data_IF_115680045882
#
_entry.id   IF_115680045882
#
_cell.length_a   1.000
_cell.length_b   1.000
_cell.length_c   1.000
_cell.angle_alpha   90.00
_cell.angle_beta   90.00
_cell.angle_gamma   90.00
#
_symmetry.space_group_name_H-M   'P 1'
#
loop_
_entity.id
_entity.type
_entity.pdbx_description
1 polymer ?
#
# COMPACT_ATOMS: atom_id res chain seq x y z
N UNK A 1 -0.08 23.56 -11.98
CA UNK A 1 0.14 21.87 -12.38
C UNK A 1 -1.23 21.68 -11.38
N UNK A 2 -1.74 20.66 -12.57
CA UNK A 2 -2.47 19.72 -11.28
C UNK A 2 -2.07 18.75 -10.40
N UNK A 3 -2.65 18.39 -9.29
CA UNK A 3 -2.70 17.51 -8.26
C UNK A 3 -3.47 16.85 -7.39
N UNK A 4 -3.95 15.65 -7.16
CA UNK A 4 -5.08 14.39 -6.52
C UNK A 4 -4.96 14.51 -5.74
N UNK A 5 -5.78 14.73 -4.52
CA UNK A 5 -5.84 15.01 -2.98
C UNK A 5 -6.80 13.49 -2.23
N UNK A 6 -6.57 13.13 -0.86
CA UNK A 6 -7.14 12.51 -0.35
C UNK A 6 -7.88 13.15 0.44
N UNK A 7 -8.90 13.27 0.25
CA UNK A 7 -9.67 14.21 1.13
C UNK A 7 -11.06 13.60 2.05
N UNK A 8 -11.18 13.28 3.17
CA UNK A 8 -12.33 12.90 4.06
C UNK A 8 -13.80 13.55 3.59
N UNK A 9 -14.47 12.71 3.36
CA UNK A 9 -15.61 13.30 2.71
C UNK A 9 -16.38 14.60 3.95
N UNK A 10 -16.23 14.53 5.14
CA UNK A 10 -16.28 15.21 6.38
C UNK A 10 -15.62 16.54 5.91
N UNK A 11 -14.58 16.68 4.95
CA UNK A 11 -13.75 17.77 4.85
C UNK A 11 -13.79 18.60 3.73
N UNK A 12 -15.05 18.04 2.95
CA UNK A 12 -15.19 18.29 1.16
C UNK A 12 -15.73 20.08 1.42
N UNK A 13 -15.97 20.48 2.31
CA UNK A 13 -16.69 22.06 2.39
C UNK A 13 -15.54 22.95 2.80
N UNK A 14 -14.77 22.30 3.31
CA UNK A 14 -13.39 22.61 3.60
C UNK A 14 -12.73 23.31 2.75
N UNK A 15 -12.10 22.22 1.64
CA UNK A 15 -11.13 22.22 0.80
C UNK A 15 -11.56 22.73 -0.51
N UNK A 16 -13.00 22.65 -0.48
CA UNK A 16 -13.54 23.36 -1.84
C UNK A 16 -13.69 25.44 -1.42
N UNK A 17 -13.44 25.04 -0.59
CA UNK A 17 -13.53 26.54 0.12
C UNK A 17 -11.82 27.51 -0.41
N UNK A 18 -10.90 26.35 -0.26
CA UNK A 18 -9.86 27.02 -0.78
C UNK A 18 -9.66 26.84 -2.69
N UNK A 19 -10.47 26.47 -2.71
CA UNK A 19 -10.16 26.17 -4.32
C UNK A 19 -10.23 24.86 -5.02
N UNK A 20 -9.80 23.67 -4.44
CA UNK A 20 -9.91 22.51 -4.79
C UNK A 20 -11.45 22.29 -5.41
N UNK A 21 -11.25 21.56 -6.72
CA UNK A 21 -11.88 20.78 -7.49
C UNK A 21 -12.58 19.32 -7.38
N UNK A 22 -13.13 18.74 -7.76
CA UNK A 22 -13.70 17.39 -7.51
C UNK A 22 -14.18 16.94 -9.14
N UNK A 23 -13.17 15.53 -9.59
CA UNK A 23 -13.00 14.44 -10.62
C UNK A 23 -14.20 13.58 -10.26
N UNK A 24 -15.33 13.59 -11.06
CA UNK A 24 -16.55 12.45 -10.78
C UNK A 24 -15.65 10.94 -11.13
N UNK A 25 -14.95 11.51 -12.01
CA UNK A 25 -14.23 10.05 -12.95
C UNK A 25 -13.11 9.15 -12.18
N UNK A 26 -12.16 9.87 -11.20
CA UNK A 26 -10.98 9.78 -10.63
C UNK A 26 -12.02 8.95 -8.99
N UNK A 27 -13.00 10.25 -9.01
CA UNK A 27 -13.88 10.15 -7.67
C UNK A 27 -12.62 10.79 -6.64
N UNK A 28 -12.19 11.57 -6.80
CA UNK A 28 -11.19 12.65 -6.17
C UNK A 28 -10.65 14.13 -6.37
N UNK A 29 -10.41 14.77 -5.30
CA UNK A 29 -10.46 15.96 -5.25
C UNK A 29 -8.86 16.10 -5.70
N UNK A 30 -9.13 17.37 -6.67
CA UNK A 30 -7.89 17.78 -7.40
C UNK A 30 -7.18 19.44 -6.97
N UNK A 31 -6.14 19.76 -7.16
CA UNK A 31 -6.32 21.29 -7.32
C UNK A 31 -5.68 21.18 -8.52
N UNK A 32 -5.06 22.90 -9.09
CA UNK A 32 -4.64 23.04 -10.62
C UNK A 32 -3.95 24.54 -9.97
N UNK A 33 -3.05 24.56 -9.42
CA UNK A 33 -2.52 25.62 -8.90
C UNK A 33 -1.07 25.86 -9.46
N UNK A 34 -0.09 26.78 -8.53
CA UNK A 34 1.31 27.06 -8.44
C UNK A 34 1.95 26.08 -7.59
N UNK A 35 2.54 25.62 -7.29
CA UNK A 35 3.35 24.57 -6.20
C UNK A 35 3.23 25.25 -5.01
N UNK A 36 4.09 26.28 -5.36
CA UNK A 36 3.89 26.93 -4.01
C UNK A 36 2.58 26.97 -3.24
N UNK A 37 1.49 26.96 -4.17
CA UNK A 37 0.40 26.79 -3.12
C UNK A 37 0.06 26.09 -2.58
N UNK A 38 0.79 24.69 -3.18
CA UNK A 38 0.26 23.46 -1.80
C UNK A 38 0.55 23.43 -0.66
N UNK A 39 1.60 24.13 -0.60
CA UNK A 39 1.42 24.76 1.17
C UNK A 39 -0.29 25.10 1.99
N UNK A 40 -0.96 25.66 1.22
CA UNK A 40 -2.45 25.82 1.62
C UNK A 40 -3.27 24.45 1.75
N UNK A 41 -2.80 23.37 1.14
CA UNK A 41 -3.22 22.63 1.45
C UNK A 41 -2.34 21.29 2.12
N UNK A 42 -1.69 21.71 2.69
CA UNK A 42 -0.16 20.47 3.16
C UNK A 42 -0.99 20.02 4.53
N UNK A 43 -2.52 20.26 4.93
CA UNK A 43 -3.00 18.78 6.47
C UNK A 43 -3.84 18.04 5.31
N UNK A 44 -4.19 17.92 4.15
CA UNK A 44 -3.98 16.89 3.40
C UNK A 44 -3.26 16.15 2.32
N UNK A 45 -2.01 17.15 2.35
CA UNK A 45 -0.48 16.54 1.75
C UNK A 45 0.51 15.48 2.55
N UNK A 46 0.32 15.94 3.67
CA UNK A 46 1.21 15.51 4.91
C UNK A 46 0.07 15.02 5.68
N UNK A 47 -1.32 14.70 5.81
CA UNK A 47 -2.23 13.56 6.20
C UNK A 47 -1.76 13.21 7.44
N UNK A 48 -0.88 12.20 7.98
CA UNK A 48 -0.30 11.78 9.12
C UNK A 48 1.26 11.22 9.00
N UNK A 49 1.64 12.11 8.20
CA UNK A 49 3.31 11.87 7.71
C UNK A 49 3.98 13.10 8.51
N UNK A 50 4.81 13.19 8.67
CA UNK A 50 5.36 14.62 8.87
C UNK A 50 6.08 15.00 7.51
N UNK A 51 6.17 14.60 5.89
CA UNK A 51 6.32 14.67 4.91
C UNK A 51 6.14 14.04 4.08
N UNK A 52 5.68 14.94 2.51
CA UNK A 52 4.88 14.41 1.75
C UNK A 52 6.38 14.59 0.65
N UNK A 53 6.35 14.07 -0.90
CA UNK A 53 6.96 14.39 -2.08
C UNK A 53 5.97 14.23 -2.79
N UNK A 54 6.03 15.13 -3.99
CA UNK A 54 5.08 15.58 -4.96
C UNK A 54 6.17 15.43 -6.37
N UNK A 55 6.49 14.27 -7.08
CA UNK A 55 6.99 14.01 -8.32
C UNK A 55 6.18 15.29 -9.34
N UNK A 56 6.98 15.79 -9.90
CA UNK A 56 6.34 16.36 -11.68
C UNK A 56 6.94 15.89 -12.72
N UNK A 57 6.28 16.20 -13.54
CA UNK A 57 7.04 16.46 -14.97
C UNK A 57 7.03 14.87 -15.70
N UNK A 58 8.09 14.22 -14.93
CA UNK A 58 8.64 12.94 -15.44
C UNK A 58 9.22 12.31 -13.85
N UNK A 59 8.60 10.44 -14.22
CA UNK A 59 9.05 9.75 -13.39
C UNK A 59 10.50 8.74 -14.41
N UNK A 60 11.22 8.15 -13.51
CA UNK A 60 12.33 7.57 -14.23
C UNK A 60 12.15 6.47 -13.73
N UNK A 61 12.88 5.37 -14.88
CA UNK A 61 13.43 3.63 -14.36
C UNK A 61 14.54 3.96 -14.94
N UNK A 62 15.82 3.94 -13.66
CA UNK A 62 17.13 3.57 -14.32
C UNK A 62 17.55 2.10 -14.62
N UNK A 63 17.77 1.98 -15.81
CA UNK A 63 18.25 0.39 -16.05
C UNK A 63 19.74 0.34 -15.47
N UNK A 64 20.35 -0.78 -15.20
CA UNK A 64 22.05 -0.75 -14.75
C UNK A 64 21.65 -2.53 -14.92
N UNK A 65 23.54 -2.79 -15.07
CA UNK A 65 23.85 -4.33 -14.98
C UNK A 65 24.60 -4.53 -13.97
N UNK A 66 24.27 -5.88 -13.13
CA UNK A 66 25.50 -6.11 -12.32
C UNK A 66 25.64 -7.48 -12.44
N UNK A 67 26.76 -8.34 -11.89
CA UNK A 67 27.12 -10.10 -11.54
C UNK A 67 26.34 -10.11 -10.53
N UNK A 68 25.61 -11.39 -10.76
CA UNK A 68 24.78 -11.73 -9.76
C UNK A 68 25.78 -12.58 -8.65
N UNK A 69 25.40 -12.73 -8.04
CA UNK A 69 26.15 -12.97 -6.27
C UNK A 69 26.10 -14.49 -6.48
N UNK A 70 25.05 -15.14 -6.90
CA UNK A 70 24.51 -16.51 -6.25
C UNK A 70 25.13 -17.42 -7.89
N UNK A 71 24.80 -16.67 -9.35
CA UNK A 71 24.66 -17.64 -10.45
C UNK A 71 25.75 -17.26 -11.24
N UNK A 72 26.36 -15.97 -10.98
CA UNK A 72 27.62 -15.35 -11.34
C UNK A 72 27.29 -14.76 -12.91
N UNK A 73 25.81 -15.04 -13.34
CA UNK A 73 25.66 -14.58 -14.85
C UNK A 73 25.51 -13.01 -14.31
N UNK A 74 25.51 -12.06 -15.20
CA UNK A 74 25.07 -10.62 -15.72
C UNK A 74 23.57 -10.35 -15.59
N UNK A 75 23.00 -9.52 -14.60
CA UNK A 75 22.10 -9.55 -14.63
C UNK A 75 21.25 -8.11 -14.47
N UNK A 76 20.50 -7.88 -15.25
CA UNK A 76 19.75 -6.45 -15.50
C UNK A 76 19.38 -6.57 -13.62
N UNK A 77 19.32 -5.00 -13.89
CA UNK A 77 19.00 -4.23 -12.13
C UNK A 77 18.91 -3.03 -12.73
N UNK A 78 16.95 -2.25 -12.33
CA UNK A 78 16.86 -1.33 -12.20
C UNK A 78 16.54 -0.41 -10.66
N UNK A 79 16.59 0.82 -10.95
CA UNK A 79 16.08 1.48 -10.19
C UNK A 79 15.14 2.52 -10.01
N UNK A 80 13.87 3.23 -9.43
CA UNK A 80 13.19 4.48 -9.97
C UNK A 80 14.35 5.71 -9.92
N UNK A 81 13.61 6.94 -10.03
CA UNK A 81 14.02 8.12 -10.59
C UNK A 81 12.83 9.05 -10.12
N UNK A 82 13.58 10.40 -9.75
CA UNK A 82 12.94 11.98 -9.45
C UNK A 82 13.92 12.87 -9.84
N UNK A 83 13.93 14.24 -10.62
CA UNK A 83 13.94 15.36 -11.00
C UNK A 83 13.50 16.52 -10.68
N UNK A 84 12.34 16.82 -11.45
CA UNK A 84 11.46 17.77 -10.35
C UNK A 84 10.74 17.48 -9.49
N UNK A 85 10.35 17.49 -8.51
CA UNK A 85 10.09 17.00 -7.00
C UNK A 85 10.08 18.47 -6.11
N UNK A 86 8.43 17.87 -5.57
CA UNK A 86 8.12 19.21 -4.37
C UNK A 86 8.24 18.20 -2.81
N UNK A 87 8.86 19.11 -2.23
CA UNK A 87 8.87 18.33 -1.11
C UNK A 87 8.40 19.51 0.22
N UNK A 88 7.38 18.56 1.03
CA UNK A 88 6.74 19.65 1.65
C UNK A 88 6.70 18.86 2.97
N UNK A 89 7.17 19.37 4.08
CA UNK A 89 7.04 18.89 5.32
C UNK A 89 6.88 19.67 6.88
N UNK A 90 7.38 19.33 7.98
CA UNK A 90 6.68 20.27 9.32
C UNK A 90 8.39 19.98 9.73
N UNK A 91 8.57 21.48 10.12
CA UNK A 91 10.03 21.90 10.70
C UNK A 91 9.95 21.52 11.79
N UNK A 92 10.65 22.20 12.95
CA UNK A 92 10.93 22.02 14.06
C UNK A 92 10.00 22.83 14.83
N UNK A 93 8.91 23.32 14.40
CA UNK A 93 7.89 24.27 15.50
C UNK A 93 6.22 23.46 14.74
N UNK A 94 6.57 22.68 14.15
CA UNK A 94 5.14 21.43 13.34
C UNK A 94 4.64 22.50 12.36
N UNK A 95 5.53 23.34 11.78
CA UNK A 95 4.73 24.54 10.66
C UNK A 95 5.45 23.33 9.41
N UNK A 96 4.30 23.52 8.31
CA UNK A 96 4.37 23.12 7.20
C UNK A 96 5.03 24.34 6.25
N UNK A 97 5.97 23.16 5.83
CA UNK A 97 7.47 24.11 5.19
C UNK A 97 7.48 23.44 3.60
N UNK A 98 8.04 24.61 2.43
CA UNK A 98 7.82 23.57 1.12
C UNK A 98 9.16 23.83 0.64
N UNK A 99 10.28 23.15 0.06
CA UNK A 99 11.02 22.90 -0.81
C UNK A 99 10.50 22.07 -2.00
N UNK A 100 11.56 22.71 -2.94
CA UNK A 100 11.59 22.24 -4.49
C UNK A 100 13.15 22.11 -5.21
N UNK A 101 13.00 21.03 -5.99
CA UNK A 101 14.37 21.25 -6.96
C UNK A 101 14.78 21.44 -8.31
N UNK A 102 13.17 22.39 -8.29
CA UNK A 102 12.98 23.00 -9.41
C UNK A 102 14.25 24.37 -9.56
N UNK A 103 14.13 25.17 -8.51
CA UNK A 103 14.95 25.63 -8.17
C UNK A 103 16.50 25.65 -8.27
N UNK A 104 16.75 24.18 -8.45
CA UNK A 104 18.57 24.26 -8.66
C UNK A 104 18.75 24.42 -9.59
N UNK A 105 20.31 24.92 -10.41
CA UNK A 105 20.79 25.47 -11.26
C UNK A 105 21.26 24.43 -12.34
N UNK A 106 21.12 22.89 -11.59
CA UNK A 106 21.86 21.59 -11.83
C UNK A 106 20.20 21.12 -12.43
N UNK A 107 20.14 20.53 -13.60
CA UNK A 107 19.16 19.39 -13.91
C UNK A 107 19.94 18.31 -13.12
N UNK A 108 18.84 17.90 -11.88
CA UNK A 108 20.06 16.45 -11.24
C UNK A 108 18.34 15.39 -11.39
N UNK A 109 19.02 14.19 -11.56
CA UNK A 109 18.17 12.94 -11.24
C UNK A 109 18.30 12.05 -10.23
N UNK A 110 17.61 11.97 -8.92
CA UNK A 110 17.85 11.10 -7.78
C UNK A 110 17.33 9.74 -7.58
N UNK A 111 18.24 8.96 -7.36
CA UNK A 111 18.24 7.47 -7.43
C UNK A 111 17.05 7.20 -6.48
N UNK A 112 15.89 6.61 -6.71
CA UNK A 112 14.92 6.05 -5.98
C UNK A 112 14.38 4.31 -5.46
N UNK A 113 13.77 4.17 -4.79
CA UNK A 113 13.35 3.24 -4.84
C UNK A 113 12.15 2.70 -3.58
N UNK A 114 11.71 1.43 -3.35
CA UNK A 114 9.89 1.33 -2.56
C UNK A 114 10.33 0.08 -1.97
N UNK A 115 10.02 -0.23 -0.82
CA UNK A 115 10.52 -1.86 -0.42
C UNK A 115 8.90 -2.45 -0.54
N UNK A 116 7.98 -1.81 -0.70
CA UNK A 116 6.33 -2.44 -0.85
C UNK A 116 5.90 -2.11 -2.55
N UNK A 117 5.09 -2.84 -3.13
CA UNK A 117 4.80 -2.62 -4.28
C UNK A 117 3.26 -1.65 -4.41
N UNK A 118 2.85 -1.85 -3.39
CA UNK A 118 1.58 -0.71 -3.15
C UNK A 118 1.78 0.75 -3.45
N UNK A 119 3.37 1.24 -3.08
CA UNK A 119 3.90 2.63 -3.36
C UNK A 119 4.23 3.17 -4.66
N UNK A 120 4.08 1.93 -5.57
CA UNK A 120 4.44 2.47 -6.70
C UNK A 120 3.16 2.30 -8.15
N UNK A 121 2.78 3.32 -8.58
CA UNK A 121 1.49 3.68 -9.32
C UNK A 121 1.33 2.22 -10.24
N UNK A 122 -0.07 1.75 -10.55
CA UNK A 122 -0.20 0.54 -10.66
C UNK A 122 0.12 0.36 -12.12
N UNK A 123 0.29 0.96 -12.84
CA UNK A 123 0.60 1.00 -14.46
C UNK A 123 2.08 1.05 -14.68
N UNK A 124 2.92 1.58 -13.67
CA UNK A 124 4.38 1.27 -13.66
C UNK A 124 4.56 0.12 -12.95
N UNK A 125 4.06 -0.40 -12.20
CA UNK A 125 4.30 -1.59 -11.20
C UNK A 125 4.16 -2.70 -12.15
N UNK A 126 2.99 -2.69 -13.06
CA UNK A 126 2.89 -4.08 -13.95
C UNK A 126 3.79 -4.04 -15.19
N UNK A 127 4.30 -2.27 -15.87
CA UNK A 127 5.09 -2.35 -16.83
C UNK A 127 7.04 -2.98 -16.34
N UNK A 128 6.93 -2.57 -14.91
CA UNK A 128 8.47 -3.19 -14.60
C UNK A 128 8.36 -4.82 -14.40
N UNK A 129 7.33 -5.23 -14.06
CA UNK A 129 7.22 -6.72 -13.02
C UNK A 129 7.12 -7.17 -14.38
N UNK A 130 6.44 -6.72 -16.06
CA UNK A 130 6.50 -7.57 -17.51
C UNK A 130 7.87 -7.49 -18.15
N UNK A 131 8.87 -6.19 -17.75
CA UNK A 131 9.89 -6.12 -18.81
C UNK A 131 11.07 -6.33 -17.87
N UNK A 132 11.18 -6.26 -16.38
CA UNK A 132 12.01 -6.72 -15.55
C UNK A 132 11.57 -7.87 -14.49
N UNK A 133 12.99 -8.79 -14.02
CA UNK A 133 12.95 -9.28 -13.26
C UNK A 133 12.77 -8.58 -11.58
N UNK A 134 12.14 -7.95 -10.81
CA UNK A 134 11.65 -7.62 -10.02
C UNK A 134 10.08 -8.18 -9.31
N UNK A 135 10.51 -8.38 -8.38
CA UNK A 135 9.11 -8.73 -7.11
C UNK A 135 9.06 -8.81 -6.27
N UNK A 136 8.36 -9.10 -4.95
CA UNK A 136 8.61 -9.60 -3.81
C UNK A 136 8.82 -10.17 -3.33
N UNK A 137 10.31 -10.19 -2.35
CA UNK A 137 10.68 -11.60 -2.47
C UNK A 137 11.77 -11.67 -1.02
N UNK A 138 11.62 -12.86 -0.15
CA UNK A 138 12.12 -12.48 1.25
C UNK A 138 13.44 -12.29 1.33
N UNK A 139 14.13 -11.14 1.70
CA UNK A 139 15.41 -11.13 1.90
C UNK A 139 15.90 -11.38 3.47
N UNK A 140 16.67 -12.41 3.48
CA UNK A 140 17.86 -13.06 4.68
C UNK A 140 18.42 -12.05 5.40
N UNK A 141 18.94 -10.82 4.94
CA UNK A 141 19.61 -9.54 5.87
C UNK A 141 18.68 -9.07 6.49
N UNK A 142 17.62 -9.04 5.75
CA UNK A 142 16.37 -7.73 6.96
C UNK A 142 15.72 -8.65 7.95
N UNK A 143 15.78 -10.04 7.36
CA UNK A 143 14.45 -11.44 8.50
C UNK A 143 13.39 -10.80 7.50
N UNK A 144 12.86 -10.36 7.03
CA UNK A 144 11.40 -9.46 6.14
C UNK A 144 11.67 -9.69 4.58
N UNK A 145 10.16 -9.99 3.91
CA UNK A 145 10.04 -9.33 2.72
C UNK A 145 9.72 -8.00 2.26
N UNK A 146 10.63 -7.71 1.01
CA UNK A 146 10.70 -6.27 0.24
C UNK A 146 10.89 -6.76 -1.11
N UNK A 147 9.70 -5.36 -1.58
CA UNK A 147 10.31 -5.42 -3.05
C UNK A 147 11.39 -5.41 -3.96
N UNK A 148 12.04 -5.91 -4.88
CA UNK A 148 13.13 -6.09 -4.82
C UNK A 148 13.56 -6.36 -6.48
N UNK A 149 15.13 -5.66 -6.63
CA UNK A 149 15.54 -6.52 -7.89
C UNK A 149 15.37 -8.41 -7.74
N UNK A 150 15.39 -8.91 -8.90
CA UNK A 150 16.37 -10.52 -8.90
C UNK A 150 16.95 -10.92 -10.13
N UNK A 151 17.88 -11.73 -9.69
CA UNK A 151 18.73 -11.94 -11.21
C UNK A 151 17.70 -12.75 -12.25
N UNK A 152 17.83 -12.21 -12.84
CA UNK A 152 17.20 -12.86 -14.54
C UNK A 152 16.87 -14.22 -14.92
N UNK A 153 18.45 -14.69 -14.52
CA UNK A 153 18.63 -16.18 -14.42
C UNK A 153 18.12 -17.26 -13.21
N UNK A 154 18.74 -16.53 -12.58
CA UNK A 154 18.48 -17.80 -11.05
C UNK A 154 17.44 -17.22 -10.42
N UNK A 155 16.61 -16.01 -10.60
CA UNK A 155 15.74 -15.43 -9.47
C UNK A 155 15.95 -15.28 -7.99
N UNK A 156 17.98 -14.69 -7.72
CA UNK A 156 18.51 -14.78 -6.54
C UNK A 156 17.87 -13.11 -6.42
N UNK A 157 17.63 -12.78 -5.18
CA UNK A 157 17.55 -11.52 -5.00
C UNK A 157 18.70 -10.51 -4.54
N UNK A 158 18.74 -9.18 -5.29
CA UNK A 158 19.63 -8.64 -5.73
C UNK A 158 19.44 -7.68 -4.50
N UNK A 159 20.14 -7.77 -3.42
CA UNK A 159 19.34 -6.76 -1.90
C UNK A 159 19.30 -5.49 -2.61
N UNK A 160 18.36 -4.92 -1.86
CA UNK A 160 18.03 -3.17 -1.85
C UNK A 160 18.87 -2.42 -1.42
N UNK A 161 19.73 -3.05 -0.30
CA UNK A 161 21.10 -2.28 0.49
C UNK A 161 22.28 -2.16 -0.60
N UNK A 162 22.32 -3.01 -1.83
CA UNK A 162 23.62 -2.99 -2.24
C UNK A 162 23.53 -2.38 -3.84
N UNK A 163 22.12 -1.88 -3.79
CA UNK A 163 21.58 -1.35 -5.19
C UNK A 163 21.81 0.06 -4.76
N UNK A 164 20.97 0.22 -3.21
CA UNK A 164 20.70 1.97 -3.53
C UNK A 164 21.30 2.80 -2.31
N UNK A 165 21.91 1.92 -1.36
CA UNK A 165 22.51 2.51 -0.30
C UNK A 165 24.31 2.25 -0.45
N UNK A 166 25.05 1.49 -1.23
CA UNK A 166 26.39 1.22 -1.77
C UNK A 166 26.55 2.01 -2.50
N UNK A 167 27.98 2.91 -2.29
CA UNK A 167 28.54 3.59 -3.39
C UNK A 167 29.16 2.48 -4.20
N UNK A 168 29.46 1.70 -4.36
CA UNK A 168 29.80 1.01 -5.37
C UNK A 168 28.84 -0.13 -6.65
N UNK A 169 27.41 0.33 -6.15
CA UNK A 169 26.24 0.01 -6.97
C UNK A 169 26.14 0.32 -8.12
N UNK A 170 25.96 -0.37 -9.16
CA UNK A 170 25.94 0.07 -10.36
C UNK A 170 25.29 1.19 -10.97
N UNK A 171 24.14 1.51 -10.07
CA UNK A 171 23.03 2.17 -10.22
C UNK A 171 23.34 3.94 -9.55
N UNK A 172 23.99 3.67 -8.65
CA UNK A 172 24.51 5.00 -7.85
C UNK A 172 25.41 5.78 -8.21
N UNK A 173 25.22 7.42 -8.01
CA UNK A 173 26.10 8.38 -8.22
C UNK A 173 27.08 8.41 -7.19
N UNK A 174 27.28 7.98 -6.56
CA UNK A 174 28.24 8.22 -5.17
C UNK A 174 29.89 7.23 -5.82
N UNK A 175 30.53 8.58 -6.73
CA UNK A 175 31.44 7.96 -7.21
C UNK A 175 32.35 9.10 -8.08
N UNK A 176 33.57 9.98 -8.29
CA UNK A 176 34.05 10.68 -9.00
C UNK A 176 35.29 10.24 -10.26
N UNK A 177 34.90 11.09 -11.14
CA UNK A 177 36.09 11.10 -12.15
C UNK A 177 35.94 10.64 -13.10
N UNK A 178 36.74 9.36 -13.89
CA UNK A 178 36.64 8.77 -15.00
C UNK A 178 35.62 7.74 -14.81
N UNK A 179 35.46 6.97 -13.49
CA UNK A 179 34.47 6.19 -12.88
C UNK A 179 33.27 6.64 -13.28
N UNK A 180 32.63 7.39 -12.46
CA UNK A 180 31.41 8.33 -11.95
C UNK A 180 31.03 8.39 -13.98
N UNK A 181 31.79 8.50 -15.37
CA UNK A 181 31.29 8.67 -16.23
C UNK A 181 31.38 7.15 -17.29
N UNK A 182 32.35 6.85 -16.97
CA UNK A 182 32.22 5.16 -17.20
C UNK A 182 30.86 4.50 -16.62
N UNK A 183 30.36 4.64 -15.49
CA UNK A 183 28.92 3.95 -14.72
C UNK A 183 27.83 4.96 -15.17
N UNK A 184 27.93 5.35 -15.58
CA UNK A 184 26.54 6.72 -16.24
C UNK A 184 26.16 6.35 -17.47
N UNK A 185 27.15 6.28 -18.61
CA UNK A 185 27.33 6.02 -19.88
C UNK A 185 26.71 4.40 -20.06
N UNK A 186 26.97 3.26 -18.92
CA UNK A 186 26.22 2.12 -18.93
C UNK A 186 24.53 2.09 -18.60
N UNK A 187 24.40 3.44 -17.79
CA UNK A 187 22.79 3.50 -18.00
C UNK A 187 22.09 3.59 -19.05
N UNK A 188 20.77 2.97 -18.82
CA UNK A 188 19.74 3.27 -19.94
C UNK A 188 18.44 3.97 -19.24
N UNK A 189 18.39 5.04 -19.20
CA UNK A 189 17.23 5.66 -18.81
C UNK A 189 16.40 6.11 -19.10
N UNK A 190 15.28 5.70 -19.13
CA UNK A 190 13.68 5.75 -19.26
C UNK A 190 12.93 6.87 -18.41
N UNK A 191 12.53 8.20 -19.54
CA UNK A 191 11.93 8.89 -18.70
C UNK A 191 10.13 8.59 -18.84
N UNK A 192 9.28 9.01 -17.88
CA UNK A 192 8.22 8.50 -18.04
C UNK A 192 7.24 9.73 -17.50
N UNK A 193 6.85 10.65 -18.62
CA UNK A 193 6.39 11.95 -18.84
C UNK A 193 4.66 11.74 -17.67
N UNK A 194 4.89 12.59 -17.16
CA UNK A 194 2.89 12.25 -16.03
C UNK A 194 2.31 13.45 -15.98
N UNK A 195 1.10 13.74 -16.25
CA UNK A 195 0.04 14.96 -15.82
C UNK A 195 -1.26 14.31 -15.62
N UNK A 196 -1.51 14.37 -14.38
CA UNK A 196 -0.65 15.31 -13.32
C UNK A 196 0.36 14.95 -12.36
N UNK A 197 1.25 16.14 -11.75
CA UNK A 197 1.79 15.86 -10.97
C UNK A 197 1.43 14.71 -9.72
N UNK A 198 2.40 13.97 -9.25
CA UNK A 198 1.41 12.91 -8.45
C UNK A 198 2.49 12.65 -6.83
N UNK A 199 1.63 12.60 -5.90
CA UNK A 199 2.10 12.20 -4.63
C UNK A 199 3.02 10.68 -4.58
N UNK A 200 4.11 10.70 -4.49
CA UNK A 200 4.68 9.46 -3.83
C UNK A 200 5.00 9.08 -2.80
N UNK A 201 5.87 8.27 -2.31
CA UNK A 201 6.35 7.23 -1.09
C UNK A 201 7.12 6.69 -1.74
N UNK A 202 8.76 7.24 -1.97
CA UNK A 202 9.51 6.64 -1.96
C UNK A 202 10.72 6.62 -1.41
N UNK A 203 11.48 5.85 -1.40
CA UNK A 203 13.02 6.13 -0.51
C UNK A 203 13.54 6.62 -1.72
N UNK A 204 13.97 7.88 -1.23
CA UNK A 204 15.09 9.18 -2.44
C UNK A 204 16.83 9.05 -2.17
N UNK A 205 17.07 8.91 -2.50
CA UNK A 205 19.09 9.18 -2.50
C UNK A 205 19.41 10.45 -2.99
N UNK A 206 19.98 11.51 -2.57
CA UNK A 206 20.57 12.67 -2.71
C UNK A 206 21.83 12.53 -3.04
N UNK A 207 22.31 12.62 -3.59
CA UNK A 207 23.95 12.52 -4.22
C UNK A 207 24.65 13.45 -4.83
N UNK A 208 25.74 14.10 -4.37
CA UNK A 208 26.48 15.42 -5.57
C UNK A 208 26.77 15.34 -6.41
N UNK A 209 26.54 14.39 -7.60
CA UNK A 209 27.14 13.65 -8.50
C UNK A 209 25.81 13.39 -9.08
N UNK A 210 24.62 13.76 -8.36
CA UNK A 210 23.58 13.67 -9.21
C UNK A 210 22.87 14.18 -11.12
N UNK A 211 24.17 15.28 -10.87
CA UNK A 211 23.77 15.71 -12.30
C UNK A 211 24.03 15.20 -13.72
N UNK A 212 25.38 13.78 -12.97
CA UNK A 212 25.85 13.11 -13.96
C UNK A 212 24.97 11.88 -14.37
N UNK A 213 23.87 11.51 -13.64
CA UNK A 213 22.41 10.47 -14.38
C UNK A 213 22.23 11.43 -15.83
N UNK A 214 21.53 12.87 -15.87
CA UNK A 214 21.04 13.40 -17.02
C UNK A 214 22.59 13.55 -18.18
N UNK A 215 23.38 14.37 -17.56
CA UNK A 215 25.03 14.49 -18.17
C UNK A 215 25.43 13.24 -19.10
N UNK A 216 25.18 11.83 -18.33
CA UNK A 216 26.21 10.80 -19.11
C UNK A 216 25.22 9.72 -19.33
N UNK A 217 24.37 9.38 -18.82
CA UNK A 217 23.56 8.68 -18.93
C UNK A 217 22.46 8.50 -20.44
N UNK A 218 21.98 7.23 -20.68
CA UNK A 218 21.28 7.13 -22.07
C UNK A 218 19.78 7.03 -22.14
N UNK A 219 19.85 8.08 -22.66
CA UNK A 219 17.92 8.46 -22.58
C UNK A 219 17.24 8.47 -23.45
N UNK A 220 15.91 7.31 -23.06
CA UNK A 220 14.87 7.51 -23.65
C UNK A 220 13.41 7.62 -23.85
N UNK A 221 12.37 7.87 -24.30
CA UNK A 221 11.06 8.16 -23.51
C UNK A 221 10.43 7.45 -23.67
N UNK A 222 9.72 6.63 -21.91
CA UNK A 222 9.04 5.91 -22.41
C UNK A 222 7.55 6.00 -21.94
N UNK A 223 6.80 5.99 -23.21
CA UNK A 223 5.38 6.86 -23.02
C UNK A 223 4.47 5.29 -22.89
N UNK A 224 4.26 5.83 -21.40
CA UNK A 224 3.19 4.71 -20.81
C UNK A 224 1.37 5.38 -21.52
N UNK A 225 1.10 6.43 -22.22
CA UNK A 225 0.21 6.56 -22.06
C UNK A 225 -0.71 5.55 -23.39
N UNK A 226 -1.81 5.08 -22.95
CA UNK A 226 -2.68 4.25 -24.01
C UNK A 226 -3.18 5.31 -25.12
N UNK A 227 -3.23 6.59 -25.15
CA UNK A 227 -3.54 7.66 -26.05
C UNK A 227 -2.45 7.36 -26.55
N UNK A 228 -2.27 7.20 -28.44
CA UNK A 228 -1.14 7.79 -29.37
C UNK A 228 -0.81 9.22 -29.55
N UNK A 229 -1.97 9.99 -28.82
CA UNK A 229 -1.89 11.51 -29.06
C UNK A 229 -1.63 12.45 -28.07
N UNK A 230 -1.42 11.45 -26.68
CA UNK A 230 -0.71 12.09 -25.58
C UNK A 230 0.25 10.91 -25.10
N UNK A 231 1.78 12.12 -24.81
CA UNK A 231 2.71 12.25 -24.87
C UNK A 231 2.80 11.83 -22.76
N UNK A 232 2.36 12.46 -22.20
CA UNK A 232 1.89 12.19 -20.66
C UNK A 232 1.12 11.10 -20.40
N UNK A 233 1.19 10.66 -19.54
CA UNK A 233 0.43 9.21 -18.89
C UNK A 233 -0.65 9.78 -17.58
N UNK A 234 -2.10 10.11 -17.90
CA UNK A 234 -2.98 10.55 -16.82
C UNK A 234 -3.34 10.31 -15.52
N UNK A 235 -3.36 10.55 -14.50
CA UNK A 235 -3.03 10.04 -13.25
C UNK A 235 -4.64 8.60 -13.36
N UNK A 236 -6.12 8.90 -14.14
CA UNK A 236 -6.90 7.87 -14.19
C UNK A 236 -5.60 7.10 -14.78
N UNK A 237 -4.96 6.60 -15.85
CA UNK A 237 -4.51 5.67 -16.95
C UNK A 237 -3.28 5.14 -15.57
N UNK A 238 -2.56 5.68 -14.70
CA UNK A 238 -1.34 5.33 -13.52
C UNK A 238 -2.18 4.68 -12.97
N UNK A 239 -3.36 4.51 -12.40
CA UNK A 239 -3.64 4.38 -11.32
C UNK A 239 -5.41 3.46 -11.51
N UNK A 240 -6.21 3.46 -12.62
CA UNK A 240 -7.10 2.93 -12.62
C UNK A 240 -6.64 2.01 -14.14
N UNK A 241 -6.42 1.49 -13.45
CA UNK A 241 -5.47 -0.06 -14.85
C UNK A 241 -6.90 -0.33 -15.29
N UNK A 242 -7.48 0.10 -16.51
CA UNK A 242 -8.54 -0.39 -16.96
C UNK A 242 -8.50 -1.69 -17.67
N UNK A 243 -9.20 -2.65 -17.35
CA UNK A 243 -9.74 -3.91 -17.85
C UNK A 243 -9.32 -3.92 -19.53
N UNK A 244 -8.68 -3.67 -20.37
CA UNK A 244 -8.89 -2.90 -21.48
C UNK A 244 -7.39 -3.87 -22.50
N UNK A 245 -6.93 -4.87 -22.02
CA UNK A 245 -6.30 -5.83 -22.19
C UNK A 245 -6.84 -8.02 -21.70
N UNK A 246 -8.34 -7.34 -21.63
CA UNK A 246 -8.95 -8.48 -22.03
C UNK A 246 -9.10 -8.87 -23.02
N UNK A 247 -8.19 -9.62 -24.07
CA UNK A 247 -8.28 -10.92 -24.93
C UNK A 247 -6.94 -11.16 -25.41
N UNK A 248 -6.55 -12.17 -25.33
CA UNK A 248 -5.31 -13.03 -25.22
C UNK A 248 -4.77 -12.59 -23.68
N UNK A 249 -5.10 -13.41 -22.20
CA UNK A 249 -4.60 -14.71 -21.93
C UNK A 249 -5.77 -15.34 -20.97
N UNK A 250 -6.91 -14.97 -21.77
CA UNK A 250 -8.18 -15.42 -20.63
C UNK A 250 -8.19 -16.94 -20.62
N UNK A 251 -7.07 -17.88 -20.27
CA UNK A 251 -7.25 -18.85 -20.23
C UNK A 251 -6.53 -20.02 -18.99
N UNK A 252 -5.70 -18.95 -18.02
CA UNK A 252 -5.21 -19.25 -16.77
C UNK A 252 -5.33 -18.88 -15.85
N UNK A 253 -5.94 -18.57 -14.89
CA UNK A 253 -6.08 -18.11 -13.51
C UNK A 253 -6.97 -17.50 -13.33
N UNK A 254 -8.32 -17.26 -13.42
CA UNK A 254 -9.88 -17.42 -12.52
C UNK A 254 -9.86 -16.05 -12.03
N UNK A 255 -10.56 -15.57 -12.79
CA UNK A 255 -11.75 -14.30 -12.41
C UNK A 255 -12.40 -14.84 -11.14
N UNK A 256 -12.69 -14.27 -10.10
CA UNK A 256 -13.40 -14.22 -8.85
C UNK A 256 -13.17 -13.34 -7.79
N UNK A 257 -11.91 -13.13 -7.44
CA UNK A 257 -11.34 -11.89 -6.36
C UNK A 257 -11.33 -10.46 -6.61
N UNK A 258 -11.52 -10.04 -8.05
CA UNK A 258 -11.56 -8.70 -8.37
C UNK A 258 -13.02 -8.10 -8.19
N UNK A 259 -13.89 -8.50 -7.75
CA UNK A 259 -15.20 -7.66 -7.55
C UNK A 259 -15.15 -7.39 -6.24
N UNK A 260 -14.20 -7.51 -5.16
CA UNK A 260 -14.71 -7.49 -3.45
C UNK A 260 -13.92 -6.10 -3.39
N UNK A 261 -12.54 -5.77 -3.52
CA UNK A 261 -11.83 -4.90 -3.02
C UNK A 261 -12.24 -3.73 -3.35
N UNK A 262 -13.13 -3.18 -3.93
CA UNK A 262 -13.97 -1.73 -4.29
C UNK A 262 -15.26 -1.28 -3.01
N UNK A 263 -15.04 -2.10 -1.99
CA UNK A 263 -16.44 -0.89 -1.20
C UNK A 263 -16.01 -1.55 0.35
N UNK A 264 -14.75 -1.33 0.91
CA UNK A 264 -14.37 -1.21 2.39
C UNK A 264 -13.00 -0.37 2.29
N UNK A 265 -12.44 0.56 2.44
CA UNK A 265 -11.91 1.39 3.22
C UNK A 265 -12.33 2.22 4.43
N UNK A 266 -12.58 1.15 5.26
CA UNK A 266 -12.70 1.77 6.64
C UNK A 266 -11.80 2.50 7.26
N UNK A 267 -11.92 4.03 7.86
CA UNK A 267 -10.79 4.81 8.27
C UNK A 267 -9.81 4.09 9.14
N UNK A 268 -8.39 4.31 8.66
CA UNK A 268 -7.69 4.40 9.95
C UNK A 268 -8.33 4.99 11.12
N UNK A 269 -8.96 4.78 11.78
CA UNK A 269 -8.96 5.75 13.11
C UNK A 269 -7.90 5.93 14.11
N UNK A 270 -7.51 7.18 14.54
CA UNK A 270 -6.66 7.81 15.43
C UNK A 270 -7.09 6.60 16.85
N UNK A 271 -5.98 5.75 17.19
CA UNK A 271 -6.09 4.65 18.22
C UNK A 271 -6.18 5.78 19.69
N UNK A 272 -7.20 5.78 19.99
CA UNK A 272 -7.31 6.07 21.60
C UNK A 272 -6.69 4.51 22.32
N UNK A 273 -6.04 4.37 22.41
CA UNK A 273 -5.36 3.70 23.16
C UNK A 273 -6.21 3.13 24.82
N UNK A 274 -6.49 1.90 24.64
CA UNK A 274 -7.18 1.58 25.53
C UNK A 274 -6.59 0.87 26.55
N UNK A 275 -5.67 1.27 27.80
CA UNK A 275 -4.95 0.53 28.35
C UNK A 275 -5.70 -0.09 28.85
N UNK A 276 -6.30 -1.08 28.88
CA UNK A 276 -7.42 -2.05 29.58
C UNK A 276 -6.61 -3.64 28.97
N UNK A 277 -6.35 -4.42 29.56
CA UNK A 277 -6.21 -6.19 29.35
C UNK A 277 -7.38 -6.42 28.28
N UNK A 278 -6.54 -7.27 27.53
CA UNK A 278 -7.81 -7.63 26.30
C UNK A 278 -9.23 -8.74 26.89
N UNK A 279 -9.28 -8.94 27.93
CA UNK A 279 -10.26 -9.91 28.31
C UNK A 279 -11.41 -8.68 29.45
N UNK A 280 -10.49 -7.96 29.88
CA UNK A 280 -11.54 -6.70 30.72
C UNK A 280 -12.43 -5.78 29.35
N UNK A 281 -12.27 -6.12 28.41
CA UNK A 281 -12.96 -4.99 27.32
C UNK A 281 -14.39 -6.11 27.41
N UNK A 282 -14.95 -4.91 27.57
CA UNK A 282 -16.75 -5.02 27.72
C UNK A 282 -17.22 -4.11 26.25
N UNK A 283 -17.62 -4.68 25.57
CA UNK A 283 -18.85 -4.28 24.61
C UNK A 283 -19.97 -3.78 24.97
N UNK A 284 -20.58 -3.55 25.88
CA UNK A 284 -21.20 -2.63 26.49
C UNK A 284 -20.96 -0.89 26.27
N UNK A 285 -19.46 -0.85 26.53
CA UNK A 285 -18.76 0.67 25.99
C UNK A 285 -18.77 1.13 24.59
N UNK A 286 -18.98 0.35 23.75
CA UNK A 286 -19.23 0.75 22.65
C UNK A 286 -20.41 1.31 22.07
N UNK A 287 -20.11 3.02 21.69
CA UNK A 287 -21.75 3.73 21.38
C UNK A 287 -21.69 3.98 19.65
N UNK A 288 -20.66 3.62 18.89
CA UNK A 288 -21.11 3.47 17.79
C UNK A 288 -20.27 2.39 16.56
N UNK A 289 -20.51 2.76 15.66
CA UNK A 289 -19.60 1.90 14.47
C UNK A 289 -18.09 1.99 14.33
N UNK A 290 -17.76 3.26 14.48
CA UNK A 290 -16.53 3.94 14.81
C UNK A 290 -15.82 2.98 15.38
N UNK A 291 -16.41 3.08 16.90
CA UNK A 291 -15.92 2.41 18.50
C UNK A 291 -15.56 0.73 17.57
N UNK A 292 -16.31 0.28 16.90
CA UNK A 292 -16.23 -1.36 16.45
C UNK A 292 -15.18 -1.21 15.69
N UNK A 293 -15.41 -0.76 14.58
CA UNK A 293 -13.53 -0.69 14.02
C UNK A 293 -12.15 -0.19 14.74
N UNK A 294 -12.39 0.36 15.59
CA UNK A 294 -11.18 0.68 16.45
C UNK A 294 -11.28 -0.04 17.44
N UNK A 295 -11.88 -1.21 18.18
CA UNK A 295 -11.55 -2.18 19.23
C UNK A 295 -11.27 -3.78 18.59
N UNK A 296 -11.79 -3.79 17.11
CA UNK A 296 -11.55 -4.87 16.32
C UNK A 296 -9.75 -4.85 15.93
N UNK A 297 -9.44 -3.37 15.89
CA UNK A 297 -8.03 -3.32 15.46
C UNK A 297 -7.00 -2.98 16.55
N UNK A 298 -7.58 -2.53 17.89
CA UNK A 298 -6.93 -2.65 19.17
C UNK A 298 -6.47 -4.24 19.64
N UNK A 299 -7.82 -5.30 19.23
CA UNK A 299 -7.57 -6.33 20.24
C UNK A 299 -6.75 -7.00 18.65
N UNK A 300 -6.55 -6.99 17.14
CA UNK A 300 -5.55 -7.27 16.76
C UNK A 300 -4.28 -7.00 16.85
N UNK A 301 -3.92 -6.06 17.22
CA UNK A 301 -2.71 -5.10 17.10
C UNK A 301 -2.16 -6.17 18.80
N UNK A 302 -2.91 -6.38 19.84
CA UNK A 302 -2.23 -7.10 20.46
C UNK A 302 -2.27 -8.24 20.61
N UNK A 303 -3.23 -8.67 20.04
CA UNK A 303 -3.01 -10.39 19.79
C UNK A 303 -1.79 -11.02 18.92
N UNK A 304 -1.49 -9.92 17.88
CA UNK A 304 -0.04 -10.27 16.74
C UNK A 304 1.04 -9.57 17.74
N UNK A 305 1.47 -8.96 18.68
CA UNK A 305 2.70 -8.66 19.68
C UNK A 305 2.20 -9.22 20.50
N UNK A 306 1.64 -10.26 20.98
CA UNK A 306 1.51 -11.33 22.13
C UNK A 306 2.07 -12.64 21.27
N UNK A 307 1.57 -12.93 19.82
CA UNK A 307 1.90 -14.30 19.11
C UNK A 307 3.18 -12.97 18.28
N UNK A 308 4.27 -12.00 18.58
CA UNK A 308 5.35 -11.91 17.72
C UNK A 308 6.50 -13.04 17.35
N UNK A 309 6.43 -14.15 17.94
CA UNK A 309 7.29 -15.22 17.34
C UNK A 309 6.51 -15.85 16.47
N UNK A 310 5.35 -16.02 16.17
CA UNK A 310 4.71 -16.66 14.84
C UNK A 310 4.48 -15.60 13.76
N UNK A 311 5.02 -15.43 12.78
CA UNK A 311 4.58 -15.03 11.49
C UNK A 311 3.36 -15.01 10.62
N UNK A 312 2.35 -14.20 10.99
CA UNK A 312 1.02 -14.32 10.19
C UNK A 312 1.27 -14.48 8.61
N UNK A 313 0.63 -15.53 7.68
CA UNK A 313 0.59 -15.33 6.72
C UNK A 313 -0.01 -13.89 5.96
N UNK A 314 0.57 -13.28 4.71
CA UNK A 314 0.36 -11.91 4.65
C UNK A 314 -1.37 -11.31 4.75
N UNK A 315 -2.14 -12.58 4.24
CA UNK A 315 -3.40 -12.22 3.99
C UNK A 315 -4.25 -11.90 5.98
N UNK A 316 -3.50 -12.48 6.37
CA UNK A 316 -4.14 -12.93 7.84
C UNK A 316 -4.75 -11.45 8.83
N UNK A 317 -3.72 -10.20 8.06
CA UNK A 317 -4.39 -9.22 8.73
C UNK A 317 -5.52 -8.43 8.35
N UNK A 318 -5.88 -8.45 7.66
CA UNK A 318 -7.21 -7.53 6.94
C UNK A 318 -8.11 -8.50 7.41
N UNK A 319 -8.14 -9.62 7.02
CA UNK A 319 -9.35 -10.98 6.94
C UNK A 319 -9.52 -11.07 8.37
N UNK A 320 -8.47 -11.15 9.05
CA UNK A 320 -8.88 -11.58 10.28
C UNK A 320 -9.50 -10.05 11.50
N UNK A 321 -9.29 -8.45 11.02
CA UNK A 321 -9.68 -7.23 11.06
C UNK A 321 -11.01 -7.24 10.80
N UNK A 322 -11.45 -8.03 9.36
CA UNK A 322 -12.89 -7.83 8.81
C UNK A 322 -13.94 -8.93 9.80
N UNK A 323 -13.10 -9.94 10.32
CA UNK A 323 -13.76 -10.99 10.92
C UNK A 323 -14.49 -10.50 12.15
N UNK A 324 -13.26 -10.52 13.21
CA UNK A 324 -13.25 -9.61 14.33
C UNK A 324 -14.52 -8.27 14.47
N UNK A 325 -14.26 -7.35 13.34
CA UNK A 325 -15.67 -6.24 13.36
C UNK A 325 -17.30 -7.00 13.24
N UNK A 326 -17.20 -7.80 12.14
CA UNK A 326 -18.41 -8.11 11.74
C UNK A 326 -18.50 -8.99 13.15
N UNK A 327 -17.74 -9.86 13.72
CA UNK A 327 -18.02 -10.51 14.71
C UNK A 327 -18.49 -9.74 16.17
N UNK A 328 -17.64 -8.55 16.62
CA UNK A 328 -18.12 -7.47 17.98
C UNK A 328 -19.49 -7.09 17.26
N UNK A 329 -19.49 -6.51 15.71
CA UNK A 329 -20.94 -6.04 15.51
C UNK A 329 -21.99 -6.76 16.08
N UNK A 330 -21.98 -7.85 15.86
CA UNK A 330 -22.97 -8.74 16.05
C UNK A 330 -23.48 -8.73 16.85
N UNK A 331 -22.59 -9.02 17.93
CA UNK A 331 -22.17 -8.74 19.58
C UNK A 331 -22.90 -7.62 19.89
N UNK A 332 -22.69 -6.74 19.81
CA UNK A 332 -23.14 -5.49 19.76
C UNK A 332 -24.11 -5.00 19.82
N UNK A 333 -24.77 -5.54 18.28
CA UNK A 333 -26.16 -5.42 18.29
C UNK A 333 -27.40 -5.97 18.58
N UNK A 334 -27.02 -7.60 18.28
CA UNK A 334 -27.90 -8.36 18.79
C UNK A 334 -28.07 -9.39 20.35
N UNK A 335 -26.97 -9.53 20.34
CA UNK A 335 -26.94 -10.28 21.99
C UNK A 335 -27.37 -9.65 22.92
N UNK A 336 -27.44 -10.07 24.33
CA UNK A 336 -27.91 -9.60 25.21
C UNK A 336 -26.87 -8.59 26.11
N UNK A 337 -26.99 -8.20 26.97
CA UNK A 337 -25.81 -7.16 27.83
C UNK A 337 -24.98 -7.79 28.38
N UNK A 338 -25.13 -9.10 28.79
CA UNK A 338 -23.94 -9.86 29.78
C UNK A 338 -23.66 -10.80 28.90
N UNK A 339 -23.56 -10.67 27.32
CA UNK A 339 -22.81 -11.46 26.40
C UNK A 339 -21.97 -10.36 25.62
N UNK A 340 -22.02 -9.07 25.34
CA UNK A 340 -21.26 -8.19 25.34
C UNK A 340 -19.83 -8.38 25.44
N UNK A 341 -19.09 -9.21 25.75
CA UNK A 341 -17.64 -9.24 25.95
C UNK A 341 -16.84 -10.11 25.23
N UNK A 342 -15.21 -10.07 25.15
CA UNK A 342 -14.39 -10.90 24.81
C UNK A 342 -15.00 -12.66 24.78
N UNK A 343 -15.46 -13.31 25.65
CA UNK A 343 -15.50 -14.25 26.04
C UNK A 343 -16.10 -15.00 24.80
N UNK A 344 -17.88 -14.22 24.60
CA UNK A 344 -18.89 -14.26 23.76
C UNK A 344 -17.82 -13.60 22.25
N UNK A 345 -17.23 -13.34 22.52
CA UNK A 345 -16.46 -12.95 20.91
C UNK A 345 -15.77 -14.61 20.45
N UNK A 346 -15.29 -14.85 21.42
CA UNK A 346 -14.14 -15.95 21.37
C UNK A 346 -14.96 -17.39 20.86
N UNK A 347 -16.21 -17.19 21.43
CA UNK A 347 -17.43 -18.64 21.48
C UNK A 347 -17.55 -18.52 19.96
N UNK A 348 -18.33 -17.21 18.93
CA UNK A 348 -18.49 -16.98 17.84
C UNK A 348 -17.33 -17.24 17.31
N UNK A 349 -15.75 -17.20 17.46
CA UNK A 349 -14.60 -17.62 16.78
C UNK A 349 -14.67 -18.82 16.17
N UNK A 350 -15.06 -19.75 17.91
CA UNK A 350 -14.95 -21.20 17.92
C UNK A 350 -15.95 -22.16 17.02
N UNK A 351 -17.29 -20.96 17.33
CA UNK A 351 -18.23 -21.79 16.19
C UNK A 351 -18.38 -21.91 15.25
N UNK A 352 -17.54 -20.89 14.34
CA UNK A 352 -17.31 -20.63 12.98
C UNK A 352 -16.77 -22.21 12.48
N UNK A 353 -17.11 -23.18 12.24
CA UNK A 353 -16.39 -24.30 11.52
C UNK A 353 -16.36 -24.31 10.22
N UNK A 354 -15.77 -24.38 9.43
CA UNK A 354 -15.68 -25.13 7.84
C UNK A 354 -15.14 -26.34 7.56
N UNK A 355 -15.87 -26.98 7.08
CA UNK A 355 -16.08 -28.05 6.88
C UNK A 355 -15.55 -28.74 5.05
N UNK A 356 -14.17 -28.76 4.57
CA UNK A 356 -14.04 -29.37 3.67
C UNK A 356 -14.58 -30.53 3.17
N UNK A 357 -14.90 -30.19 1.43
CA UNK A 357 -15.68 -31.49 0.60
C UNK A 357 -17.05 -30.92 0.61
N UNK A 358 -18.29 -29.97 1.56
CA UNK A 358 -19.29 -30.25 2.06
C UNK A 358 -19.63 -28.54 1.58
N UNK A 359 -20.19 -28.64 0.22
CA UNK A 359 -19.84 -27.21 -0.31
C UNK A 359 -21.32 -26.27 0.18
N UNK A 360 -22.92 -27.06 0.71
CA UNK A 360 -23.71 -26.34 1.26
C UNK A 360 -23.87 -26.64 2.64
N UNK A 361 -22.62 -27.10 3.53
CA UNK A 361 -22.79 -26.63 4.86
C UNK A 361 -23.16 -25.91 5.45
N UNK A 362 -23.70 -25.19 6.09
CA UNK A 362 -24.30 -24.38 6.96
C UNK A 362 -23.82 -24.66 8.60
N UNK A 363 -22.83 -23.51 9.46
CA UNK A 363 -22.22 -23.46 10.77
C UNK A 363 -23.57 -22.86 11.63
N UNK A 364 -23.38 -22.68 12.68
CA UNK A 364 -24.09 -22.12 13.67
C UNK A 364 -24.45 -20.04 13.16
N UNK A 365 -23.07 -20.23 13.35
CA UNK A 365 -22.29 -18.57 13.04
C UNK A 365 -22.88 -18.32 11.36
N UNK A 366 -22.85 -18.86 10.34
CA UNK A 366 -23.53 -18.68 9.11
C UNK A 366 -25.12 -18.38 9.41
N UNK A 367 -26.02 -19.32 10.00
CA UNK A 367 -27.23 -19.38 10.35
C UNK A 367 -27.43 -18.05 11.07
N UNK A 368 -26.40 -17.78 11.99
CA UNK A 368 -27.17 -16.52 12.92
C UNK A 368 -27.22 -15.06 12.23
N UNK A 369 -25.67 -15.29 11.04
CA UNK A 369 -25.82 -13.99 10.24
C UNK A 369 -26.69 -13.82 9.32
N UNK A 370 -26.96 -15.20 8.67
CA UNK A 370 -28.28 -14.96 7.55
C UNK A 370 -29.58 -14.68 8.33
N UNK A 371 -29.83 -14.97 9.28
CA UNK A 371 -31.91 -14.53 10.11
C UNK A 371 -31.19 -13.00 10.36
N UNK A 372 -29.91 -12.20 10.81
CA UNK A 372 -29.99 -11.17 11.06
C UNK A 372 -29.61 -10.36 9.38
N UNK A 373 -29.48 -11.12 8.23
CA UNK A 373 -29.07 -10.26 7.25
C UNK A 373 -30.99 -10.67 6.55
N UNK A 374 -31.74 -11.64 6.63
CA UNK A 374 -32.69 -11.12 6.79
C UNK A 374 -33.82 -10.29 7.42
N UNK A 375 -33.39 -9.80 8.83
CA UNK A 375 -34.39 -9.02 9.24
C UNK A 375 -33.54 -7.35 8.89
N UNK A 376 -32.50 -7.41 8.69
CA UNK A 376 -32.08 -5.98 7.99
C UNK A 376 -30.14 -6.49 6.93
N UNK A 377 -30.71 -6.20 5.99
CA UNK A 377 -29.47 -6.54 5.20
C UNK A 377 -28.49 -5.80 4.96
N UNK A 378 -28.78 -4.49 5.24
CA UNK A 378 -27.64 -3.25 5.62
C UNK A 378 -27.16 -3.33 6.74
N UNK A 379 -27.40 -4.17 7.97
CA UNK A 379 -26.33 -4.04 9.23
C UNK A 379 -25.11 -3.98 9.19
N UNK A 380 -24.62 -3.36 10.06
CA UNK A 380 -23.21 -3.55 10.06
C UNK A 380 -22.50 -4.70 9.75
N UNK A 381 -22.76 -5.70 10.81
CA UNK A 381 -22.61 -6.59 11.08
C UNK A 381 -22.31 -8.29 10.23
N UNK A 382 -23.47 -8.06 8.95
CA UNK A 382 -23.99 -8.72 7.81
C UNK A 382 -22.94 -8.07 6.83
N UNK A 383 -22.39 -6.93 6.53
CA UNK A 383 -21.46 -6.28 5.34
C UNK A 383 -20.41 -6.43 5.63
N UNK A 384 -19.87 -6.84 6.79
CA UNK A 384 -18.31 -7.08 7.57
C UNK A 384 -18.38 -8.36 7.10
N UNK A 385 -19.65 -9.52 7.85
CA UNK A 385 -19.55 -11.11 7.43
C UNK A 385 -19.45 -11.37 6.03
N UNK A 386 -20.07 -10.44 5.02
CA UNK A 386 -20.04 -10.79 3.83
C UNK A 386 -18.55 -10.71 3.24
N UNK A 387 -18.48 -9.58 3.12
CA UNK A 387 -17.36 -8.96 2.77
C UNK A 387 -15.68 -9.71 3.41
N UNK A 388 -15.66 -10.29 4.60
CA UNK A 388 -14.94 -11.48 5.04
C UNK A 388 -14.98 -12.43 4.09
N UNK A 389 -16.09 -13.46 4.02
CA UNK A 389 -15.92 -14.60 3.25
C UNK A 389 -15.94 -14.59 1.70
N UNK A 390 -15.88 -13.38 1.17
CA UNK A 390 -15.77 -13.20 -0.09
C UNK A 390 -13.94 -12.59 -0.34
N UNK A 391 -13.44 -12.20 0.58
CA UNK A 391 -11.79 -11.53 0.68
C UNK A 391 -11.42 -12.96 0.57
N UNK A 392 -11.89 -13.67 2.22
CA UNK A 392 -10.80 -14.72 2.87
C UNK A 392 -10.98 -15.96 1.75
N UNK A 393 -12.12 -15.90 1.06
CA UNK A 393 -12.22 -17.23 -0.01
C UNK A 393 -11.90 -18.51 0.56
N UNK A 394 -11.03 -19.42 0.09
CA UNK A 394 -10.41 -20.90 0.40
C UNK A 394 -9.60 -20.77 1.97
N UNK A 395 -9.13 -19.27 2.08
CA UNK A 395 -8.00 -19.01 3.28
C UNK A 395 -8.95 -18.86 4.45
N UNK A 396 -10.53 -19.17 4.57
CA UNK A 396 -11.13 -18.41 5.75
C UNK A 396 -11.09 -19.63 6.61
N UNK A 397 -10.89 -20.43 6.53
CA UNK A 397 -10.25 -21.60 7.81
C UNK A 397 -8.76 -21.17 8.50
N UNK A 398 -8.10 -21.22 7.48
CA UNK A 398 -6.76 -20.14 7.93
C UNK A 398 -6.96 -19.23 9.21
N UNK A 399 -7.67 -18.53 8.48
CA UNK A 399 -7.78 -17.20 8.93
C UNK A 399 -8.34 -17.36 10.49
N UNK A 400 -9.58 -18.33 10.63
CA UNK A 400 -10.45 -18.38 11.81
C UNK A 400 -9.41 -19.86 12.75
N UNK A 401 -8.47 -20.23 11.76
CA UNK A 401 -7.81 -21.41 13.03
C UNK A 401 -6.63 -20.38 13.77
N UNK A 402 -5.75 -19.58 12.98
CA UNK A 402 -5.28 -18.59 13.61
C UNK A 402 -5.53 -17.74 14.48
N UNK A 403 -6.99 -17.11 14.02
CA UNK A 403 -7.17 -16.10 15.46
C UNK A 403 -7.32 -16.68 16.29
N UNK A 404 -8.23 -17.91 16.46
CA UNK A 404 -8.20 -19.04 17.45
C UNK A 404 -6.97 -19.42 18.18
N UNK A 405 -5.64 -20.15 17.57
CA UNK A 405 -4.78 -19.95 18.47
C UNK A 405 -3.85 -18.86 19.06
N UNK A 406 -3.91 -17.36 18.66
CA UNK A 406 -3.71 -16.21 19.03
C UNK A 406 -4.37 -16.18 20.88
N UNK A 407 -5.81 -16.70 20.38
CA UNK A 407 -7.02 -15.61 21.26
C UNK A 407 -6.83 -17.09 22.84
N UNK A 408 -6.15 -18.05 21.72
CA UNK A 408 -5.76 -19.57 23.37
C UNK A 408 -4.57 -19.01 23.81
N UNK A 409 -3.40 -18.90 22.63
CA UNK A 409 -1.90 -18.32 23.60
C UNK A 409 -2.09 -17.44 24.09
N UNK A 410 -3.46 -16.31 24.35
CA UNK A 410 -3.50 -15.04 25.31
C UNK A 410 -4.00 -15.60 26.51
N UNK A 411 -5.16 -16.39 26.60
CA UNK A 411 -5.96 -17.07 27.22
C UNK A 411 -4.65 -17.95 28.47
N UNK A 412 -3.72 -18.80 27.64
CA UNK A 412 -2.65 -19.58 28.76
C UNK A 412 -1.84 -18.33 29.47
N UNK A 413 -1.95 -17.54 29.12
CA UNK A 413 -0.75 -16.55 30.14
C UNK A 413 -0.96 -15.76 30.75
N UNK A 414 -2.64 -15.89 31.67
CA UNK A 414 -3.55 -15.45 32.41
C UNK A 414 -3.73 -16.68 33.44
#
# INVERSE_FOLDING_TARGET
MCLYLNVPYQEKNEIKKLGAKWNPKVKKWYIDTYFKEYLKFSKWLLNDSDEAIIAMENLYIIEGQQTCWKCKHSTRVIGLGLNEAVHIYLNEYDKPCIEDTLSNSLDELHLAWVDNEEDIPPKLLQYLKENYSVKTGYSKTLGETCFANHCDYCSAIQGNWFLFDEPDSPLSSDTDGNELIKRMRKLKIKSIPIDPSIQINWNISFGSNDYAYFKYGNFEDLILSSNPNDVNISYEELYNVDNSYSNMDAAYFTDKHKTIYQETQAPIFKIKKFNVPLFDLEFTKIKNQEDIIYIANDILTQLIQENSNITPHPLFGHNALLWLQASISYLWSEAPKNEKNMLMLIEILKSDEIREGYINYKNAVDMLFEELEHKNNNHFAVKYRKTYKQIAGENARYIIDTLRMYFDSYNAKI
#
